data_IF_921843703077
#
_entry.id   IF_921843703077
#
_cell.length_a   1.000
_cell.length_b   1.000
_cell.length_c   1.000
_cell.angle_alpha   90.00
_cell.angle_beta   90.00
_cell.angle_gamma   90.00
#
_symmetry.space_group_name_H-M   'P 1'
#
loop_
_entity.id
_entity.type
_entity.pdbx_description
1 polymer ?
#
# COMPACT_ATOMS: atom_id res chain seq x y z
N UNK A 1 -42.68 23.40 -4.44
CA UNK A 1 -41.41 23.09 -3.45
C UNK A 1 -40.78 22.19 -3.67
N UNK A 2 -39.66 22.53 -3.86
CA UNK A 2 -38.69 21.62 -5.25
C UNK A 2 -38.29 21.05 -4.20
N UNK A 3 -37.64 19.75 -4.25
CA UNK A 3 -36.65 19.02 -3.38
C UNK A 3 -35.75 18.96 -3.98
N UNK A 4 -34.47 19.76 -3.11
CA UNK A 4 -33.18 19.85 -3.51
C UNK A 4 -33.12 18.34 -3.15
N UNK A 5 -32.45 17.94 -4.35
CA UNK A 5 -31.91 16.56 -4.18
C UNK A 5 -30.52 16.98 -3.39
N UNK A 6 -30.32 16.16 -2.25
CA UNK A 6 -29.11 16.46 -1.70
C UNK A 6 -28.21 14.88 -2.64
N UNK A 7 -27.36 15.79 -3.66
CA UNK A 7 -26.29 14.96 -3.70
C UNK A 7 -25.11 14.70 -2.82
N UNK A 8 -25.65 13.38 -2.48
CA UNK A 8 -24.82 12.43 -1.81
C UNK A 8 -23.18 12.40 -2.64
N UNK A 9 -22.52 13.22 -2.28
CA UNK A 9 -21.03 13.20 -3.08
C UNK A 9 -20.14 12.08 -2.31
N UNK A 10 -19.90 11.25 -2.98
CA UNK A 10 -19.33 10.07 -2.84
C UNK A 10 -18.14 10.50 -1.69
N UNK A 11 -17.72 10.44 -1.16
CA UNK A 11 -16.60 10.98 -0.17
C UNK A 11 -15.16 9.66 -0.82
N UNK A 12 -14.59 10.38 -1.12
CA UNK A 12 -12.60 9.58 -1.26
C UNK A 12 -12.28 9.52 -0.41
N UNK A 13 -11.59 8.81 0.46
CA UNK A 13 -10.11 9.71 1.42
C UNK A 13 -9.09 8.70 0.83
N UNK A 14 -7.73 9.04 0.65
CA UNK A 14 -6.25 9.20 0.98
C UNK A 14 -6.38 8.32 2.32
N UNK A 15 -5.57 6.96 1.94
CA UNK A 15 -4.84 6.02 3.80
C UNK A 15 -3.55 5.75 3.26
N UNK A 16 -2.73 6.19 4.29
CA UNK A 16 -1.31 5.20 3.87
C UNK A 16 -1.30 5.27 5.68
N UNK A 17 0.19 4.26 5.71
CA UNK A 17 0.73 3.83 6.94
C UNK A 17 2.08 4.02 6.60
N UNK A 18 2.43 4.40 7.36
CA UNK A 18 4.44 4.92 7.08
C UNK A 18 4.69 5.10 8.53
N UNK A 19 5.97 4.88 8.69
CA UNK A 19 7.17 4.57 9.25
C UNK A 19 8.44 5.39 8.59
N UNK A 20 8.89 6.70 9.13
CA UNK A 20 10.57 6.84 8.47
C UNK A 20 10.66 7.23 6.80
N UNK A 21 9.72 7.65 6.36
CA UNK A 21 9.38 7.87 4.97
C UNK A 21 9.43 9.52 4.83
N UNK A 22 10.20 9.82 5.78
CA UNK A 22 10.39 11.68 5.45
C UNK A 22 10.99 11.99 3.81
N UNK A 23 11.48 11.08 3.18
CA UNK A 23 11.97 11.67 1.80
C UNK A 23 11.19 11.26 0.66
N UNK A 24 10.00 10.86 1.17
CA UNK A 24 8.90 10.17 -0.18
C UNK A 24 7.92 11.00 0.65
N UNK A 25 6.93 10.96 1.15
CA UNK A 25 5.64 10.57 2.17
C UNK A 25 5.34 11.95 1.66
N UNK A 26 6.04 13.44 1.29
CA UNK A 26 5.21 14.55 1.09
C UNK A 26 4.67 14.19 -0.61
N UNK A 27 5.34 13.94 -1.81
CA UNK A 27 5.20 13.24 -2.88
C UNK A 27 3.77 12.64 -3.33
N UNK A 28 3.95 11.78 -2.01
CA UNK A 28 3.02 10.93 -1.76
C UNK A 28 1.78 11.58 -1.92
N UNK A 29 1.37 12.32 -0.82
CA UNK A 29 0.27 12.93 -0.44
C UNK A 29 -0.11 14.09 -1.72
N UNK A 30 0.86 14.40 -1.96
CA UNK A 30 0.90 15.71 -2.62
C UNK A 30 -0.11 15.64 -4.31
N UNK A 31 0.33 13.85 -4.55
CA UNK A 31 0.09 13.27 -5.54
C UNK A 31 -1.64 13.39 -5.79
N UNK A 32 -1.59 13.09 -4.59
CA UNK A 32 -3.22 12.52 -4.40
C UNK A 32 -4.38 13.73 -4.10
N UNK A 33 -3.89 14.87 -3.00
CA UNK A 33 -4.58 16.17 -2.73
C UNK A 33 -5.62 16.59 -3.57
N UNK A 34 -5.28 17.28 -4.50
CA UNK A 34 -6.53 17.13 -6.00
C UNK A 34 -7.73 16.09 -5.52
N UNK A 35 -7.42 14.87 -5.49
CA UNK A 35 -8.46 13.81 -6.14
C UNK A 35 -9.05 13.12 -4.93
N UNK A 36 -8.63 13.76 -3.60
CA UNK A 36 -9.54 12.63 -2.53
C UNK A 36 -9.88 13.86 -1.48
N UNK A 37 -11.03 14.22 -1.14
CA UNK A 37 -11.45 14.45 0.31
C UNK A 37 -10.69 14.95 1.67
N UNK A 38 -9.94 13.58 2.18
CA UNK A 38 -9.33 13.70 3.17
C UNK A 38 -7.97 12.79 2.75
N UNK A 39 -6.82 13.19 3.37
CA UNK A 39 -5.79 12.79 3.70
C UNK A 39 -5.65 12.12 5.00
N UNK A 40 -5.35 10.53 5.37
CA UNK A 40 -5.30 9.74 6.29
C UNK A 40 -4.04 9.45 6.60
N UNK A 41 -2.96 9.40 7.60
CA UNK A 41 -1.99 9.48 7.76
C UNK A 41 -1.81 8.00 9.03
N UNK A 42 -1.65 7.26 8.91
CA UNK A 42 -0.83 6.30 10.08
C UNK A 42 0.26 5.91 10.41
N UNK A 43 1.21 7.03 11.23
CA UNK A 43 2.36 6.78 11.76
C UNK A 43 2.57 5.74 12.80
N UNK A 44 3.59 4.38 12.40
CA UNK A 44 3.68 3.26 12.83
C UNK A 44 4.83 3.45 14.01
N UNK A 45 5.41 4.73 14.33
CA UNK A 45 6.29 4.91 15.05
C UNK A 45 7.61 5.56 14.63
N UNK A 46 7.53 6.80 13.98
CA UNK A 46 8.79 7.27 13.27
C UNK A 46 9.65 7.70 13.90
N UNK A 47 10.42 8.39 13.81
CA UNK A 47 11.81 8.72 14.22
C UNK A 47 12.40 9.84 13.72
N UNK A 48 11.75 9.94 12.53
CA UNK A 48 12.10 11.06 11.57
C UNK A 48 11.35 12.56 11.17
N UNK A 49 11.49 13.31 10.02
CA UNK A 49 10.70 14.30 10.08
C UNK A 49 8.98 13.92 9.41
N UNK A 50 9.11 12.81 9.04
CA UNK A 50 7.73 12.04 8.56
C UNK A 50 6.38 12.34 8.69
N UNK A 51 5.93 12.44 10.42
CA UNK A 51 5.10 12.97 10.86
C UNK A 51 5.00 14.57 10.53
N UNK A 52 5.62 15.04 10.57
CA UNK A 52 5.99 16.45 10.85
C UNK A 52 5.28 17.12 9.00
N UNK A 53 6.32 16.34 8.50
CA UNK A 53 6.21 16.45 6.42
C UNK A 53 4.33 16.72 6.48
N UNK A 54 3.73 15.36 6.75
CA UNK A 54 2.18 14.50 6.54
C UNK A 54 1.67 15.80 7.03
N UNK A 55 1.81 16.40 8.24
CA UNK A 55 0.83 17.16 8.84
C UNK A 55 1.13 18.78 7.87
N UNK A 56 2.33 18.87 7.56
CA UNK A 56 2.46 20.78 6.74
C UNK A 56 1.61 20.16 5.32
N UNK A 57 1.36 18.80 4.68
CA UNK A 57 0.74 18.15 3.68
C UNK A 57 -0.28 18.18 4.02
N UNK A 58 -1.24 18.88 5.29
CA UNK A 58 -2.47 19.06 5.36
C UNK A 58 -3.09 17.69 5.76
N UNK A 59 -2.61 16.45 6.38
CA UNK A 59 -3.20 14.98 6.36
C UNK A 59 -3.13 14.93 8.11
N UNK A 60 -4.36 14.56 8.01
CA UNK A 60 -4.63 14.09 9.79
C UNK A 60 -3.50 12.79 9.73
N UNK A 61 -2.91 12.96 11.02
CA UNK A 61 -2.33 12.35 11.54
C UNK A 61 -2.77 11.57 12.88
N UNK A 62 -2.37 10.29 12.41
CA UNK A 62 -2.75 9.21 13.80
C UNK A 62 -1.78 8.40 14.50
N UNK A 63 -1.30 7.84 15.50
CA UNK A 63 -0.05 6.77 15.84
C UNK A 63 -1.04 5.59 16.30
N UNK A 64 -0.18 4.57 15.56
CA UNK A 64 -0.36 3.09 16.14
C UNK A 64 1.08 2.87 16.38
N UNK A 65 1.21 1.66 17.83
CA UNK A 65 1.99 0.68 18.40
C UNK A 65 2.43 0.03 17.12
N UNK A 66 3.01 -0.04 16.67
CA UNK A 66 3.55 -1.50 15.58
C UNK A 66 3.75 -2.81 16.27
N UNK A 67 3.01 -3.56 15.81
CA UNK A 67 2.84 -4.89 16.51
C UNK A 67 2.72 -5.92 15.65
N UNK A 68 3.90 -5.76 14.45
CA UNK A 68 4.25 -6.63 13.79
C UNK A 68 3.47 -7.17 12.52
N UNK A 69 2.24 -6.79 11.96
CA UNK A 69 1.52 -6.90 11.83
C UNK A 69 0.58 -5.30 10.53
N UNK A 70 1.17 -5.63 9.34
CA UNK A 70 0.85 -4.47 8.12
C UNK A 70 -0.71 -4.41 8.12
N UNK A 71 -1.76 -5.59 7.85
CA UNK A 71 -3.27 -5.96 8.10
C UNK A 71 -3.77 -5.25 9.55
N UNK A 72 -2.79 -5.29 10.79
CA UNK A 72 -3.55 -4.81 11.81
C UNK A 72 -3.72 -3.27 11.52
N UNK A 73 -2.44 -2.67 11.34
CA UNK A 73 -2.28 -1.31 10.30
C UNK A 73 -2.82 -0.39 9.45
N UNK A 74 -3.35 -1.50 8.53
CA UNK A 74 -4.20 -0.48 7.47
C UNK A 74 -5.34 -1.10 7.97
N UNK A 75 -6.08 -1.73 8.71
CA UNK A 75 -7.06 -1.80 8.98
C UNK A 75 -7.84 -0.75 9.97
N UNK A 76 -6.56 -0.44 10.80
CA UNK A 76 -6.73 0.60 12.09
C UNK A 76 -6.67 1.83 11.09
N UNK A 77 -5.87 2.27 9.92
CA UNK A 77 -5.96 3.15 9.34
C UNK A 77 -7.42 3.30 8.61
N UNK A 78 -7.94 2.00 8.16
CA UNK A 78 -9.14 2.45 7.38
C UNK A 78 -10.59 2.36 8.32
N UNK A 79 -10.15 2.43 9.61
CA UNK A 79 -11.41 3.03 10.84
C UNK A 79 -11.21 3.73 11.39
N UNK A 80 -10.46 4.49 10.92
CA UNK A 80 -10.24 6.32 10.80
C UNK A 80 -10.98 6.95 9.70
N UNK A 81 -10.84 5.94 8.80
CA UNK A 81 -11.65 7.01 7.68
C UNK A 81 -13.12 6.91 7.43
N UNK A 82 -13.99 7.69 7.39
CA UNK A 82 -15.45 7.54 7.15
C UNK A 82 -16.05 7.84 5.81
N UNK A 83 -14.96 8.00 4.90
CA UNK A 83 -15.20 8.22 3.69
C UNK A 83 -15.88 6.61 2.84
N UNK A 84 -16.78 6.62 1.82
CA UNK A 84 -17.42 5.68 0.97
C UNK A 84 -16.35 4.89 0.30
N UNK A 85 -15.56 5.54 -0.06
CA UNK A 85 -14.14 4.68 -0.98
C UNK A 85 -12.79 5.22 -0.44
N UNK A 86 -11.94 4.30 -0.85
CA UNK A 86 -10.61 4.79 0.30
C UNK A 86 -9.48 4.66 -0.94
N UNK A 87 -8.48 5.26 -1.01
CA UNK A 87 -7.66 5.13 -1.98
C UNK A 87 -6.84 4.58 -1.20
N UNK A 88 -6.20 3.64 -0.86
CA UNK A 88 -4.83 2.87 -0.25
C UNK A 88 -3.51 3.17 -1.02
N UNK A 89 -2.63 3.83 -0.21
CA UNK A 89 -1.30 3.93 -1.35
C UNK A 89 -0.11 3.56 0.02
N UNK A 90 1.35 3.07 0.07
CA UNK A 90 2.56 3.20 0.35
C UNK A 90 3.05 4.44 0.41
N UNK A 91 3.83 4.56 1.18
CA UNK A 91 4.34 5.53 1.37
C UNK A 91 4.89 6.50 0.10
N UNK A 92 5.52 5.38 -0.11
CA UNK A 92 6.59 5.51 -1.77
C UNK A 92 5.85 5.39 -3.32
N UNK A 93 4.81 5.78 -3.06
CA UNK A 93 3.76 5.25 -4.08
C UNK A 93 3.08 6.87 -4.81
N UNK A 94 3.37 7.24 -6.04
CA UNK A 94 2.70 8.39 -6.32
C UNK A 94 1.61 8.11 -7.14
N UNK A 95 0.61 9.09 -7.88
CA UNK A 95 -0.11 8.69 -8.70
C UNK A 95 0.44 9.64 -9.56
N UNK A 96 0.83 9.00 -10.80
CA UNK A 96 1.21 9.60 -12.48
C UNK A 96 0.40 9.64 -13.01
N UNK A 97 0.36 10.83 -13.94
CA UNK A 97 -0.47 11.01 -15.21
C UNK A 97 -2.09 11.18 -15.09
N UNK A 98 -3.16 10.82 -15.13
CA UNK A 98 -4.48 11.29 -15.57
C UNK A 98 -5.25 10.28 -14.70
N UNK A 99 -5.98 10.97 -13.96
CA UNK A 99 -6.60 10.59 -12.92
C UNK A 99 -7.94 10.73 -12.60
N UNK A 100 -8.67 10.94 -14.45
CA UNK A 100 -9.88 11.15 -14.71
C UNK A 100 -11.15 9.94 -14.45
N UNK A 101 -10.51 8.84 -14.00
CA UNK A 101 -11.34 7.41 -13.95
C UNK A 101 -11.78 7.36 -12.23
N UNK A 102 -10.55 8.05 -11.39
CA UNK A 102 -10.45 7.79 -9.66
C UNK A 102 -11.96 8.19 -9.41
N UNK A 103 -12.66 9.44 -9.34
CA UNK A 103 -13.77 10.10 -9.17
C UNK A 103 -14.78 9.75 -9.79
N UNK A 104 -15.04 9.42 -11.30
CA UNK A 104 -16.23 8.29 -12.35
C UNK A 104 -16.30 6.89 -11.51
N UNK A 105 -15.55 6.62 -11.17
CA UNK A 105 -15.63 5.04 -10.91
C UNK A 105 -16.50 4.45 -9.61
N UNK A 106 -15.74 5.43 -8.29
CA UNK A 106 -16.43 5.88 -6.86
C UNK A 106 -17.53 6.60 -6.82
N UNK A 107 -18.18 7.33 -7.65
CA UNK A 107 -19.32 8.17 -8.09
C UNK A 107 -20.64 6.71 -8.25
N UNK A 108 -19.86 5.25 -8.81
CA UNK A 108 -21.36 4.81 -9.40
C UNK A 108 -21.79 4.17 -7.75
N UNK A 109 -23.21 3.00 -8.43
CA UNK A 109 -23.85 2.26 -7.15
C UNK A 109 -23.33 1.18 -6.76
N UNK A 110 -22.34 0.62 -7.63
CA UNK A 110 -21.87 -0.77 -7.71
C UNK A 110 -20.81 -0.54 -6.78
N UNK A 111 -20.31 -1.63 -5.72
CA UNK A 111 -18.88 -1.86 -4.84
C UNK A 111 -17.88 -2.82 -5.93
N UNK A 112 -16.62 -2.03 -5.45
CA UNK A 112 -15.38 -3.25 -6.06
C UNK A 112 -14.53 -2.92 -5.64
N UNK A 113 -13.64 -3.98 -5.90
CA UNK A 113 -12.16 -3.78 -5.47
C UNK A 113 -11.55 -2.94 -7.10
N UNK A 114 -10.98 -1.51 -6.73
CA UNK A 114 -10.12 -1.06 -7.90
C UNK A 114 -8.82 -1.60 -7.86
N UNK A 115 -8.21 -1.90 -9.00
CA UNK A 115 -6.81 -2.44 -9.36
C UNK A 115 -6.65 -1.52 -10.19
N UNK A 116 -5.43 -0.55 -9.37
CA UNK A 116 -4.45 0.38 -10.25
C UNK A 116 -3.17 -0.10 -10.49
N UNK A 117 -2.45 -0.23 -12.08
CA UNK A 117 -1.25 -0.36 -12.31
C UNK A 117 0.08 0.60 -11.34
N UNK A 118 0.62 -0.17 -10.99
CA UNK A 118 1.49 0.21 -9.91
C UNK A 118 3.11 -0.50 -10.92
N UNK A 119 3.91 0.96 -11.27
CA UNK A 119 4.94 0.61 -11.88
C UNK A 119 5.74 0.88 -10.96
N UNK A 120 6.51 -0.19 -10.56
CA UNK A 120 8.10 -0.40 -9.54
C UNK A 120 9.24 -0.05 -10.44
N UNK A 121 9.90 0.81 -9.76
CA UNK A 121 11.49 0.78 -10.36
C UNK A 121 12.18 -0.02 -9.78
N UNK A 122 13.40 -0.71 -10.19
CA UNK A 122 14.00 -1.22 -10.11
C UNK A 122 15.61 -0.77 -10.79
N UNK A 123 16.51 -0.98 -10.12
CA UNK A 123 18.07 -0.72 -10.28
C UNK A 123 18.79 -1.60 -10.62
N UNK A 124 19.34 -2.34 -11.98
CA UNK A 124 19.93 -3.59 -12.65
C UNK A 124 21.17 -2.81 -13.18
N UNK A 125 22.45 -3.10 -12.92
CA UNK A 125 23.61 -3.11 -13.52
C UNK A 125 23.25 -1.62 -14.31
N UNK A 126 23.43 -0.57 -13.47
CA UNK A 126 23.39 0.94 -14.33
C UNK A 126 22.07 1.65 -15.17
N UNK A 127 21.01 0.74 -15.10
CA UNK A 127 19.79 0.93 -15.65
C UNK A 127 18.69 0.82 -14.89
N UNK A 128 18.01 1.66 -15.19
CA UNK A 128 16.34 1.58 -14.85
C UNK A 128 15.75 0.62 -15.31
N UNK A 129 15.36 -0.33 -14.66
CA UNK A 129 13.95 -1.31 -15.24
C UNK A 129 12.78 -1.55 -14.30
N UNK A 130 11.52 -1.33 -15.20
CA UNK A 130 10.24 -0.83 -14.60
C UNK A 130 9.38 -2.46 -14.92
N UNK A 131 8.78 -2.56 -13.59
CA UNK A 131 7.83 -3.63 -13.93
C UNK A 131 6.31 -3.33 -13.31
N UNK A 132 5.40 -3.61 -14.09
CA UNK A 132 4.06 -3.08 -14.03
C UNK A 132 3.07 -4.49 -12.99
N UNK A 133 2.49 -4.21 -12.05
CA UNK A 133 1.92 -4.89 -11.64
C UNK A 133 0.39 -4.65 -11.21
N UNK A 134 -0.96 -5.12 -11.42
CA UNK A 134 -2.17 -4.77 -11.13
C UNK A 134 -2.80 -4.84 -9.17
N UNK A 135 -2.53 -3.57 -8.79
CA UNK A 135 -2.44 -4.21 -6.90
C UNK A 135 -4.29 -3.35 -7.14
N UNK A 136 -4.55 -3.63 -5.59
CA UNK A 136 -5.97 -3.16 -4.98
C UNK A 136 -5.59 -2.40 -4.49
N UNK A 137 -5.30 -1.08 -4.75
CA UNK A 137 -5.63 0.33 -4.23
C UNK A 137 -6.80 1.13 -4.22
N UNK A 138 -7.97 1.07 -4.53
CA UNK A 138 -9.66 1.65 -4.22
C UNK A 138 -10.34 0.55 -3.56
N UNK A 139 -10.83 0.87 -2.65
CA UNK A 139 -11.42 0.03 -1.64
C UNK A 139 -12.86 1.15 -1.32
N UNK A 140 -13.91 -0.04 -1.22
CA UNK A 140 -15.15 0.80 -0.83
C UNK A 140 -15.15 0.70 0.89
N UNK A 141 -15.83 1.01 1.47
CA UNK A 141 -15.70 1.45 2.68
C UNK A 141 -16.38 -0.23 3.45
N UNK A 142 -15.71 -0.23 4.60
CA UNK A 142 -16.01 -1.92 5.10
C UNK A 142 -15.02 -2.94 4.35
N UNK A 143 -14.31 -3.22 3.54
CA UNK A 143 -13.06 -4.09 3.23
C UNK A 143 -11.89 -3.92 4.22
N UNK A 144 -11.43 -4.88 4.25
CA UNK A 144 -10.10 -5.28 5.73
C UNK A 144 -9.04 -5.96 4.96
N UNK A 145 -8.30 -5.60 5.25
CA UNK A 145 -6.98 -6.60 4.71
C UNK A 145 -7.05 -7.74 5.55
N UNK A 146 -5.88 -8.80 5.48
CA UNK A 146 -5.78 -9.82 5.65
C UNK A 146 -4.54 -10.19 5.76
N UNK A 147 -3.21 -10.96 6.33
CA UNK A 147 -2.38 -10.98 6.67
C UNK A 147 -1.03 -10.29 7.39
N UNK A 148 -0.07 -10.65 8.14
CA UNK A 148 0.31 -9.85 8.91
C UNK A 148 1.28 -9.28 7.84
N UNK A 149 1.97 -9.93 6.91
CA UNK A 149 3.25 -9.39 5.88
C UNK A 149 2.60 -9.62 4.41
N UNK A 150 2.75 -9.11 3.73
CA UNK A 150 2.11 -9.36 1.98
C UNK A 150 0.50 -9.32 2.07
N UNK A 151 -0.33 -8.53 2.80
CA UNK A 151 -1.54 -8.24 3.06
C UNK A 151 -2.07 -7.95 1.81
N UNK A 152 -3.46 -8.83 2.04
CA UNK A 152 -4.49 -8.65 1.21
C UNK A 152 -5.54 -8.19 1.25
N UNK A 153 -6.72 -7.08 0.36
CA UNK A 153 -7.86 -7.29 1.09
C UNK A 153 -8.64 -8.19 0.48
N UNK A 154 -9.59 -8.41 1.43
CA UNK A 154 -10.30 -9.39 1.58
C UNK A 154 -12.21 -8.89 1.55
N UNK A 155 -12.53 -9.13 0.03
CA UNK A 155 -14.08 -8.41 0.00
C UNK A 155 -14.45 -10.45 -0.88
N UNK A 156 -15.85 -10.44 -1.08
CA UNK A 156 -16.53 -10.99 -1.98
C UNK A 156 -17.07 -9.81 -3.12
N UNK A 157 -16.32 -9.33 -3.10
CA UNK A 157 -16.48 -8.36 -4.60
C UNK A 157 -15.63 -8.12 -5.77
N UNK A 158 -16.27 -7.66 -6.90
CA UNK A 158 -15.58 -8.11 -7.91
C UNK A 158 -13.97 -7.09 -8.57
N UNK A 159 -13.49 -7.62 -8.96
CA UNK A 159 -11.80 -6.52 -9.02
C UNK A 159 -12.55 -5.97 -10.28
N UNK A 160 -12.19 -4.30 -10.44
CA UNK A 160 -11.96 -4.05 -11.54
C UNK A 160 -10.47 -3.04 -11.75
N UNK A 161 -10.15 -3.21 -12.96
CA UNK A 161 -8.98 -2.18 -13.18
C UNK A 161 -9.70 -0.63 -14.02
N UNK A 162 -8.91 0.02 -13.30
CA UNK A 162 -8.92 1.43 -13.55
C UNK A 162 -7.51 2.30 -13.64
N UNK A 163 -7.65 2.66 -14.99
CA UNK A 163 -6.32 3.64 -15.95
C UNK A 163 -6.40 4.92 -14.84
N UNK A 164 -5.68 4.51 -13.71
CA UNK A 164 -4.88 5.43 -12.87
C UNK A 164 -3.49 4.88 -12.66
N UNK A 165 -2.66 5.84 -12.83
CA UNK A 165 -1.19 4.82 -12.82
C UNK A 165 -0.77 5.27 -11.76
N UNK A 166 0.09 3.94 -11.02
CA UNK A 166 0.52 4.51 -9.95
C UNK A 166 2.32 4.43 -10.37
N UNK A 167 3.28 5.09 -9.60
CA UNK A 167 4.54 4.64 -9.68
C UNK A 167 5.25 4.44 -8.40
N UNK A 168 5.43 3.33 -8.09
CA UNK A 168 6.54 3.16 -6.78
C UNK A 168 7.99 3.21 -7.09
N UNK A 169 8.76 3.95 -6.21
CA UNK A 169 10.46 3.82 -6.16
C UNK A 169 10.72 3.45 -4.76
N UNK A 170 10.34 2.46 -4.32
CA UNK A 170 10.51 1.67 -2.95
C UNK A 170 11.61 0.80 -3.32
N UNK A 171 11.52 0.00 -4.75
CA UNK A 171 12.70 -0.68 -4.72
C UNK A 171 14.26 -0.37 -5.38
N UNK A 172 14.33 1.09 -5.57
CA UNK A 172 15.48 1.44 -5.88
C UNK A 172 16.68 1.10 -4.45
N UNK A 173 17.78 0.92 -4.74
CA UNK A 173 18.87 0.49 -4.10
C UNK A 173 19.05 1.24 -2.68
N UNK A 174 19.07 2.70 -2.59
CA UNK A 174 19.05 3.83 -1.57
C UNK A 174 17.56 3.26 -0.54
N UNK A 175 16.33 2.78 -1.41
CA UNK A 175 15.33 3.00 -0.11
C UNK A 175 15.65 1.46 0.39
N UNK A 176 15.43 0.15 -0.77
CA UNK A 176 15.96 -1.18 -0.03
C UNK A 176 16.85 -1.57 0.88
N UNK A 177 18.01 -0.20 0.97
CA UNK A 177 18.83 -0.28 2.38
C UNK A 177 18.28 -0.08 3.20
N UNK A 178 17.61 1.01 3.04
CA UNK A 178 16.58 1.41 4.90
C UNK A 178 15.70 0.87 4.98
N UNK A 179 14.81 -0.46 3.95
CA UNK A 179 14.01 -1.42 4.67
C UNK A 179 14.85 -2.57 4.99
N UNK A 180 15.88 -3.01 4.49
CA UNK A 180 16.58 -4.20 4.54
C UNK A 180 16.36 -5.05 6.24
N UNK A 181 15.73 -6.36 6.00
CA UNK A 181 15.71 -7.02 6.63
C UNK A 181 13.98 -6.90 7.83
N UNK A 182 13.90 -6.61 7.88
CA UNK A 182 12.33 -5.89 8.37
C UNK A 182 11.47 -6.83 7.96
N UNK A 183 11.29 -6.91 6.42
CA UNK A 183 10.29 -8.09 5.99
C UNK A 183 11.17 -9.24 5.95
N UNK A 184 11.97 -9.92 6.00
CA UNK A 184 12.42 -10.59 6.59
C UNK A 184 12.54 -11.63 7.72
N UNK A 185 13.17 -10.43 8.69
CA UNK A 185 12.42 -10.83 10.22
C UNK A 185 11.30 -11.11 10.63
N UNK A 186 10.05 -10.42 9.80
CA UNK A 186 9.26 -10.85 10.03
C UNK A 186 8.53 -12.28 9.36
N UNK A 187 8.69 -12.34 8.06
CA UNK A 187 8.67 -13.60 7.41
C UNK A 187 9.45 -14.85 8.12
N UNK A 188 10.11 -14.78 8.64
CA UNK A 188 10.79 -15.88 9.47
C UNK A 188 10.45 -15.85 11.05
N UNK A 189 10.32 -14.87 11.54
CA UNK A 189 9.14 -15.23 12.75
C UNK A 189 7.81 -15.79 12.84
N UNK A 190 7.11 -15.64 11.24
CA UNK A 190 5.44 -16.49 11.09
C UNK A 190 6.39 -17.55 10.48
N UNK A 191 7.81 -17.74 9.86
CA UNK A 191 7.69 -19.47 9.34
C UNK A 191 7.97 -20.60 10.96
N UNK A 192 8.78 -20.01 11.99
CA UNK A 192 8.68 -20.63 13.31
C UNK A 192 7.74 -20.90 13.70
N UNK A 193 6.57 -20.62 13.15
CA UNK A 193 5.09 -20.41 13.74
C UNK A 193 4.32 -21.44 12.74
N UNK A 194 5.23 -21.41 11.68
CA UNK A 194 4.21 -22.25 10.87
C UNK A 194 5.30 -22.75 9.26
N UNK A 195 6.36 -23.98 9.74
CA UNK A 195 7.01 -24.10 8.89
C UNK A 195 7.00 -24.69 7.46
N UNK A 196 6.08 -24.93 7.17
CA UNK A 196 5.60 -25.49 6.14
C UNK A 196 4.84 -24.56 5.68
N UNK A 197 4.44 -23.39 5.34
CA UNK A 197 3.54 -22.61 5.14
C UNK A 197 3.83 -22.22 3.53
N UNK A 198 3.41 -22.96 2.54
CA UNK A 198 4.04 -23.13 1.21
C UNK A 198 4.03 -21.30 0.91
N UNK A 199 2.76 -20.26 1.00
CA UNK A 199 3.11 -18.84 0.80
C UNK A 199 4.10 -18.03 1.49
N UNK A 200 4.40 -18.69 2.80
CA UNK A 200 5.08 -18.16 3.33
C UNK A 200 6.58 -18.29 2.96
N UNK A 201 7.15 -19.91 3.11
CA UNK A 201 8.39 -19.96 2.51
C UNK A 201 8.59 -19.75 0.59
N UNK A 202 7.34 -19.04 -0.01
CA UNK A 202 7.81 -18.48 -1.14
C UNK A 202 7.86 -16.82 -1.38
N UNK A 203 7.05 -16.20 -0.05
CA UNK A 203 7.35 -14.87 0.38
C UNK A 203 9.07 -14.89 0.47
N UNK A 204 9.47 -15.51 1.50
CA UNK A 204 10.61 -15.42 1.71
C UNK A 204 11.48 -15.84 0.67
N UNK A 205 11.73 -16.55 0.17
CA UNK A 205 12.05 -17.06 -1.09
C UNK A 205 12.15 -15.42 -2.22
N UNK A 206 11.22 -15.01 -2.00
CA UNK A 206 11.36 -13.93 -3.18
C UNK A 206 12.12 -12.36 -2.15
N UNK A 207 11.82 -12.36 -1.05
CA UNK A 207 12.58 -11.55 -0.17
C UNK A 207 14.36 -11.68 0.11
N UNK A 208 14.87 -12.94 -0.77
CA UNK A 208 16.41 -13.27 -0.65
C UNK A 208 16.23 -12.60 -1.80
N UNK A 209 15.45 -12.82 -2.87
CA UNK A 209 15.72 -12.46 -4.17
C UNK A 209 15.86 -11.36 -4.35
N UNK A 210 14.86 -10.51 -3.94
CA UNK A 210 15.38 -8.91 -4.16
C UNK A 210 17.16 -8.24 -3.63
N UNK A 211 16.93 -8.93 -2.81
CA UNK A 211 18.85 -8.52 -1.42
C UNK A 211 20.06 -9.64 -2.79
N UNK A 212 19.60 -10.27 -3.65
CA UNK A 212 20.50 -11.00 -4.35
C UNK A 212 21.20 -12.12 -3.71
N UNK A 213 20.44 -12.31 -2.85
CA UNK A 213 20.80 -13.94 -2.00
C UNK A 213 20.19 -14.80 -2.47
N UNK A 214 20.47 -15.29 -4.35
CA UNK A 214 20.14 -16.40 -4.50
C UNK A 214 19.74 -17.57 -4.22
N UNK A 215 21.12 -18.12 -3.77
CA UNK A 215 21.44 -19.62 -2.57
C UNK A 215 20.08 -19.48 -1.87
N UNK A 216 19.81 -18.68 -0.93
CA UNK A 216 18.90 -19.01 0.27
C UNK A 216 17.91 -18.85 -0.78
N UNK A 217 17.21 -17.75 -1.87
CA UNK A 217 16.21 -17.69 -2.36
C UNK A 217 16.02 -19.49 -3.11
N UNK A 218 16.24 -19.92 -3.64
CA UNK A 218 16.29 -21.06 -4.33
C UNK A 218 16.10 -22.20 -3.13
N UNK A 219 16.79 -22.48 -1.66
CA UNK A 219 16.23 -23.35 -0.54
C UNK A 219 14.92 -22.93 -0.59
N UNK A 220 14.56 -21.82 -0.28
CA UNK A 220 13.46 -21.53 0.17
C UNK A 220 12.16 -21.70 -0.89
N UNK A 221 12.30 -21.29 -2.11
CA UNK A 221 11.32 -21.58 -3.17
C UNK A 221 11.00 -23.41 -3.67
N UNK A 222 12.09 -23.97 -3.27
CA UNK A 222 12.23 -25.78 -3.64
C UNK A 222 11.09 -26.28 -2.10
N UNK A 223 11.51 -25.50 -1.00
CA UNK A 223 10.51 -25.97 0.43
C UNK A 223 9.34 -25.47 0.10
N UNK A 224 8.88 -24.48 -0.44
CA UNK A 224 7.46 -23.69 -1.03
C UNK A 224 7.15 -25.18 -2.32
N UNK A 225 7.32 -26.03 -2.99
CA UNK A 225 6.91 -27.10 -3.60
C UNK A 225 6.76 -28.35 -3.23
N UNK A 226 7.18 -28.57 -2.35
CA UNK A 226 6.95 -29.84 -1.33
C UNK A 226 5.44 -29.95 -0.28
#
# INVERSE_FOLDING_TARGET
MTRQANSLTCRLALVVIARNEASCIRVCLESAAGHVDRMIVLDTGSTDATVAIAEQCGAEVHHFAWNDDFAAARNAALDLSTADWNLVLDADEIIDGDTGQLRPATLGSERFIGLLPVTSEFDLQDEVETATSWLPRVLPAGVRYRGRIHEQPVADLRRARLDVQVRHSGYRQAQLEHKQGRNRTLLLKLLEQSPDDAYLLYQTGKDFEVYRQFDDAVSYYEKALV
#
